data_IF_666293801553
#
_entry.id   IF_666293801553
#
_cell.length_a   1.000
_cell.length_b   1.000
_cell.length_c   1.000
_cell.angle_alpha   90.00
_cell.angle_beta   90.00
_cell.angle_gamma   90.00
#
_symmetry.space_group_name_H-M   'P 1'
#
loop_
_entity.id
_entity.type
_entity.pdbx_description
1 polymer ?
#
# COMPACT_ATOMS: atom_id res chain seq x y z
N UNK A 1 22.10 -12.73 -15.58
CA UNK A 1 20.33 -12.88 -15.63
C UNK A 1 19.32 -11.48 -15.07
N UNK A 2 18.26 -11.17 -15.62
CA UNK A 2 17.37 -10.38 -14.89
C UNK A 2 17.14 -10.34 -13.64
N UNK A 3 17.16 -9.70 -12.39
CA UNK A 3 16.96 -9.82 -11.09
C UNK A 3 15.20 -9.25 -11.39
N UNK A 4 14.74 -10.98 -10.68
CA UNK A 4 13.14 -10.98 -10.74
C UNK A 4 12.23 -10.28 -9.56
N UNK A 5 10.69 -10.36 -9.85
CA UNK A 5 9.92 -9.28 -9.10
C UNK A 5 9.66 -10.39 -8.10
N UNK A 6 9.52 -9.46 -6.72
CA UNK A 6 9.31 -10.46 -5.44
C UNK A 6 7.62 -10.27 -5.51
N UNK A 7 7.01 -11.14 -4.72
CA UNK A 7 5.56 -11.46 -4.44
C UNK A 7 5.68 -11.76 -2.73
N UNK A 8 5.13 -11.35 -1.99
CA UNK A 8 5.06 -11.52 -0.39
C UNK A 8 3.41 -11.82 -0.26
N UNK A 9 3.29 -12.89 0.35
CA UNK A 9 2.25 -13.11 1.46
C UNK A 9 2.18 -13.75 2.50
N UNK A 10 2.13 -13.08 3.77
CA UNK A 10 2.62 -13.45 4.88
C UNK A 10 1.33 -14.43 5.70
N UNK A 11 1.67 -16.09 5.97
CA UNK A 11 0.49 -16.57 6.30
C UNK A 11 -0.63 -16.18 7.28
N UNK A 12 -0.03 -15.22 8.09
CA UNK A 12 -0.56 -14.91 9.75
C UNK A 12 -2.18 -13.70 8.53
N UNK A 13 -1.77 -13.36 7.38
CA UNK A 13 -2.95 -12.58 7.17
C UNK A 13 -4.42 -12.65 6.62
N UNK A 14 -4.17 -13.70 6.80
CA UNK A 14 -5.25 -14.83 6.37
C UNK A 14 -6.20 -15.05 7.66
N UNK A 15 -5.74 -14.56 8.75
CA UNK A 15 -6.34 -15.00 10.18
C UNK A 15 -6.62 -13.85 10.42
N UNK A 16 -6.73 -12.40 9.84
CA UNK A 16 -7.95 -11.43 10.54
C UNK A 16 -8.65 -11.90 10.19
N UNK A 17 -9.85 -11.78 10.82
CA UNK A 17 -11.23 -12.03 10.76
C UNK A 17 -11.80 -10.55 11.17
N UNK A 18 -12.66 -9.57 10.46
CA UNK A 18 -13.19 -8.47 10.34
C UNK A 18 -14.97 -8.84 11.08
N UNK A 19 -15.52 -10.23 10.67
CA UNK A 19 -16.76 -10.71 10.46
C UNK A 19 -17.25 -10.39 9.17
N UNK A 20 -18.63 -11.11 9.80
CA UNK A 20 -19.33 -11.30 8.48
C UNK A 20 -19.57 -10.59 7.72
N UNK A 21 -20.30 -10.07 6.34
CA UNK A 21 -20.49 -9.20 5.78
C UNK A 21 -19.40 -7.25 5.75
N UNK A 22 -18.25 -8.27 6.43
CA UNK A 22 -17.53 -7.18 6.14
C UNK A 22 -16.81 -6.70 5.38
N UNK A 23 -16.57 -5.43 4.32
CA UNK A 23 -16.21 -5.71 2.89
C UNK A 23 -14.50 -5.99 2.68
N UNK A 24 -13.79 -5.27 3.45
CA UNK A 24 -12.14 -5.99 3.74
C UNK A 24 -12.40 -6.85 4.55
N UNK A 25 -12.38 -8.61 3.76
CA UNK A 25 -12.39 -10.04 4.39
C UNK A 25 -11.59 -10.26 3.45
N UNK A 26 -11.25 -11.64 4.11
CA UNK A 26 -10.12 -12.95 3.60
C UNK A 26 -10.64 -13.09 1.87
N UNK A 27 -11.72 -13.45 1.16
CA UNK A 27 -11.57 -13.29 0.82
C UNK A 27 -11.08 -12.84 -0.82
N UNK A 28 -10.39 -11.23 -0.51
CA UNK A 28 -9.69 -10.93 -1.23
C UNK A 28 -8.40 -11.48 -1.31
N UNK A 29 -7.66 -11.71 -0.31
CA UNK A 29 -6.14 -12.63 -0.57
C UNK A 29 -6.45 -13.80 -1.31
N UNK A 30 -7.85 -14.32 -0.73
CA UNK A 30 -7.77 -16.13 -1.70
C UNK A 30 -7.80 -15.42 -2.84
N UNK A 31 -8.79 -14.55 -3.60
CA UNK A 31 -8.96 -14.38 -4.21
C UNK A 31 -7.99 -13.69 -5.51
N UNK A 32 -7.14 -12.88 -4.97
CA UNK A 32 -5.74 -12.49 -5.20
C UNK A 32 -4.45 -13.71 -5.36
N UNK A 33 -4.72 -14.54 -4.50
CA UNK A 33 -3.60 -15.70 -4.75
C UNK A 33 -4.23 -16.71 -5.20
N UNK A 34 -4.89 -17.18 -5.95
CA UNK A 34 -5.79 -18.19 -7.01
C UNK A 34 -5.06 -17.22 -7.78
N UNK A 35 -5.27 -15.66 -8.60
CA UNK A 35 -5.10 -15.10 -9.66
C UNK A 35 -3.59 -15.25 -10.21
N UNK A 36 -2.51 -15.06 -8.84
CA UNK A 36 -1.39 -15.10 -8.94
C UNK A 36 -0.91 -16.09 -9.09
N UNK A 37 -1.60 -17.56 -8.46
CA UNK A 37 -0.69 -18.72 -8.56
C UNK A 37 -1.15 -19.34 -10.01
N UNK A 38 -2.29 -18.74 -10.94
CA UNK A 38 -2.36 -18.98 -12.02
C UNK A 38 -2.11 -18.34 -13.18
N UNK A 39 -1.36 -17.01 -13.08
CA UNK A 39 -0.63 -16.18 -13.63
C UNK A 39 0.73 -16.32 -13.89
N UNK A 40 1.18 -17.30 -12.40
CA UNK A 40 2.63 -17.55 -11.95
C UNK A 40 3.44 -18.79 -13.36
N UNK A 41 2.13 -19.43 -13.96
CA UNK A 41 3.17 -20.36 -14.61
C UNK A 41 3.54 -19.60 -16.09
N UNK A 42 2.99 -18.63 -15.82
CA UNK A 42 3.01 -17.70 -17.05
C UNK A 42 4.19 -16.48 -16.85
N UNK A 43 4.18 -16.39 -15.67
CA UNK A 43 5.51 -15.20 -15.53
C UNK A 43 6.45 -15.68 -15.09
N UNK A 44 6.91 -17.37 -15.63
CA UNK A 44 7.92 -18.51 -15.41
C UNK A 44 9.41 -17.27 -15.59
N UNK A 45 9.89 -17.83 -14.08
CA UNK A 45 11.25 -17.02 -13.66
C UNK A 45 11.30 -15.42 -13.68
N UNK A 46 10.04 -14.43 -14.09
CA UNK A 46 10.47 -13.29 -13.69
C UNK A 46 10.06 -12.70 -12.54
N UNK A 47 8.72 -13.51 -11.98
CA UNK A 47 8.63 -13.43 -10.61
C UNK A 47 9.02 -14.25 -9.79
N UNK A 48 8.50 -14.68 -9.00
CA UNK A 48 8.60 -15.40 -7.95
C UNK A 48 8.11 -15.29 -5.93
N UNK A 49 7.43 -16.45 -5.51
CA UNK A 49 6.94 -15.66 -4.16
C UNK A 49 7.75 -16.02 -3.23
N UNK A 50 8.11 -15.41 -1.97
CA UNK A 50 9.29 -15.27 -1.42
C UNK A 50 8.29 -15.59 0.12
N UNK A 51 9.33 -15.59 1.04
CA UNK A 51 8.84 -15.88 2.45
C UNK A 51 8.98 -14.68 3.03
N UNK A 52 8.29 -13.63 4.32
CA UNK A 52 9.07 -13.14 5.07
C UNK A 52 8.35 -13.56 6.87
N UNK A 53 9.40 -13.08 7.78
CA UNK A 53 8.70 -13.32 8.90
C UNK A 53 8.18 -12.13 9.57
N UNK A 54 7.41 -12.36 10.64
CA UNK A 54 6.96 -11.19 11.33
C UNK A 54 7.70 -9.74 11.64
N UNK A 55 7.18 -9.08 11.72
CA UNK A 55 7.68 -7.70 11.93
C UNK A 55 7.97 -7.81 13.95
N UNK A 56 8.28 -6.78 14.15
CA UNK A 56 8.38 -6.38 15.67
C UNK A 56 7.76 -5.65 16.25
N UNK A 57 7.36 -5.30 16.97
CA UNK A 57 7.13 -4.08 17.79
C UNK A 57 7.57 -2.35 17.81
N UNK A 58 9.02 -3.04 17.87
CA UNK A 58 10.03 -1.96 17.64
C UNK A 58 10.09 -1.72 16.00
N UNK A 59 9.52 -2.07 15.08
CA UNK A 59 9.21 -1.56 13.52
C UNK A 59 7.49 -0.47 13.61
N UNK A 60 7.01 -1.24 14.33
CA UNK A 60 6.19 -0.25 14.92
C UNK A 60 5.98 0.90 15.36
N UNK A 61 6.90 1.08 15.72
CA UNK A 61 7.38 2.72 16.73
C UNK A 61 8.09 3.08 15.92
N UNK A 62 8.28 2.98 15.13
CA UNK A 62 9.36 4.10 13.59
C UNK A 62 8.12 4.90 13.39
N UNK A 63 7.04 4.77 13.36
CA UNK A 63 5.77 5.89 13.34
C UNK A 63 5.27 5.90 13.97
N UNK A 64 4.15 4.59 14.41
CA UNK A 64 3.11 4.92 15.67
C UNK A 64 3.55 5.10 16.92
N UNK A 65 2.84 6.05 17.51
CA UNK A 65 2.97 5.88 18.86
C UNK A 65 2.94 4.76 20.08
N UNK A 66 3.58 4.29 21.14
CA UNK A 66 3.44 3.57 21.76
C UNK A 66 1.88 2.80 22.54
N UNK A 67 1.17 4.40 22.57
CA UNK A 67 -0.25 4.55 23.23
C UNK A 67 -0.99 3.74 22.21
N UNK A 68 -0.87 3.82 20.72
CA UNK A 68 -1.70 3.55 19.76
C UNK A 68 -1.19 1.90 19.75
N UNK A 69 0.24 1.39 19.96
CA UNK A 69 0.57 0.34 19.56
C UNK A 69 0.07 -0.79 20.85
N UNK A 70 -0.15 -0.23 21.82
CA UNK A 70 -0.79 -0.61 23.30
C UNK A 70 -2.34 -1.07 23.08
N UNK A 71 -3.07 0.05 22.51
CA UNK A 71 -4.58 0.35 21.75
C UNK A 71 -4.99 -0.78 21.71
N UNK A 72 -4.46 -0.93 20.15
CA UNK A 72 -4.58 -2.22 19.18
C UNK A 72 -4.08 -3.55 19.87
N UNK A 73 -3.40 -3.67 20.58
CA UNK A 73 -2.41 -4.76 20.95
C UNK A 73 -3.93 -5.81 22.56
N UNK A 74 -4.14 -4.76 22.86
CA UNK A 74 -5.35 -4.36 24.21
C UNK A 74 -7.04 -5.05 23.04
N UNK A 75 -6.84 -4.38 22.53
CA UNK A 75 -8.06 -4.65 21.48
C UNK A 75 -8.42 -6.09 20.86
N UNK A 76 -7.30 -6.35 20.36
CA UNK A 76 -7.45 -7.96 20.63
C UNK A 76 -6.96 -8.82 21.18
N UNK A 77 -6.47 -8.49 22.54
CA UNK A 77 -6.77 -9.48 23.82
C UNK A 77 -7.99 -9.54 23.84
N UNK A 78 -8.59 -8.50 24.43
CA UNK A 78 -10.18 -8.59 24.36
C UNK A 78 -11.00 -9.41 23.64
N UNK A 79 -10.67 -9.37 22.11
CA UNK A 79 -11.32 -10.29 21.39
C UNK A 79 -10.97 -11.70 21.22
N UNK A 80 -10.14 -11.87 21.84
CA UNK A 80 -9.89 -13.73 22.66
C UNK A 80 -10.22 -13.87 23.92
N UNK A 81 -9.90 -13.31 24.66
CA UNK A 81 -10.67 -13.11 26.01
C UNK A 81 -12.22 -13.64 26.02
N UNK A 82 -13.22 -12.16 25.08
CA UNK A 82 -14.45 -12.40 24.36
C UNK A 82 -15.06 -13.16 23.48
N UNK A 83 -14.04 -13.97 22.95
CA UNK A 83 -14.11 -14.67 21.60
C UNK A 83 -14.97 -14.07 20.94
N UNK A 84 -14.95 -12.86 20.57
CA UNK A 84 -15.70 -11.98 19.60
C UNK A 84 -15.21 -10.94 19.04
N UNK A 85 -15.60 -10.30 17.72
CA UNK A 85 -14.71 -9.02 17.26
C UNK A 85 -15.27 -7.95 17.78
N UNK A 86 -13.65 -7.33 17.86
CA UNK A 86 -13.86 -5.65 18.36
C UNK A 86 -14.00 -5.17 17.58
N UNK A 87 -14.80 -3.66 17.78
CA UNK A 87 -14.43 -2.40 17.00
C UNK A 87 -13.61 -1.44 17.81
N UNK A 88 -12.15 -0.99 16.92
CA UNK A 88 -11.28 -0.06 17.35
C UNK A 88 -12.07 1.58 17.63
N UNK A 89 -12.58 1.36 15.98
CA UNK A 89 -13.24 2.74 15.34
C UNK A 89 -14.52 2.31 14.51
N UNK A 90 -15.42 3.01 14.39
CA UNK A 90 -16.72 2.88 13.64
C UNK A 90 -16.47 1.40 12.75
N UNK A 91 -15.58 1.60 11.73
CA UNK A 91 -15.37 0.65 10.57
C UNK A 91 -14.12 -0.06 10.55
N UNK A 92 -13.15 -0.11 11.69
CA UNK A 92 -12.27 -0.89 11.90
C UNK A 92 -12.63 -1.90 12.93
N UNK A 93 -12.36 -3.26 12.91
CA UNK A 93 -12.24 -4.09 13.48
C UNK A 93 -11.06 -5.35 13.64
N UNK A 94 -11.36 -5.84 15.00
CA UNK A 94 -9.94 -6.72 15.11
C UNK A 94 -10.73 -7.74 15.47
N UNK A 95 -9.85 -8.85 15.68
CA UNK A 95 -10.13 -10.44 15.92
C UNK A 95 -8.99 -11.04 17.02
N UNK A 96 -8.77 -11.90 17.77
CA UNK A 96 -7.79 -12.43 18.52
C UNK A 96 -6.81 -12.77 17.51
N UNK A 97 -7.04 -12.98 16.25
CA UNK A 97 -5.69 -13.01 15.50
C UNK A 97 -5.02 -12.04 14.88
N UNK A 98 -5.95 -10.72 14.86
CA UNK A 98 -5.57 -9.64 13.95
C UNK A 98 -3.87 -8.90 14.75
N UNK A 99 -3.79 -8.93 15.74
CA UNK A 99 -2.17 -8.47 16.11
C UNK A 99 -1.38 -9.32 15.59
N UNK A 100 -1.41 -10.77 15.30
CA UNK A 100 -0.19 -11.44 14.71
C UNK A 100 0.01 -11.38 13.11
N UNK A 101 -1.42 -10.91 12.45
CA UNK A 101 -1.70 -10.15 10.79
C UNK A 101 -0.97 -9.07 10.72
N UNK A 102 -0.98 -8.17 11.54
CA UNK A 102 -0.87 -6.88 11.41
C UNK A 102 0.74 -7.17 11.41
N UNK A 103 1.51 -7.62 12.40
CA UNK A 103 2.80 -7.94 12.85
C UNK A 103 3.33 -8.59 11.15
N UNK A 104 2.36 -9.78 10.84
CA UNK A 104 2.70 -10.09 9.68
C UNK A 104 2.85 -9.34 8.41
N UNK A 105 2.23 -8.37 8.41
CA UNK A 105 1.99 -7.40 6.77
C UNK A 105 3.34 -6.41 7.19
N UNK A 106 3.47 -5.59 8.27
CA UNK A 106 4.87 -5.48 8.50
C UNK A 106 5.83 -5.58 8.47
N UNK A 107 6.00 -7.25 8.81
CA UNK A 107 7.39 -8.44 8.50
C UNK A 107 7.45 -8.56 7.33
N UNK A 108 6.29 -8.75 6.68
CA UNK A 108 5.97 -9.10 4.89
C UNK A 108 6.95 -7.55 3.65
N UNK A 109 6.34 -6.23 4.83
CA UNK A 109 7.00 -4.93 4.10
C UNK A 109 7.88 -4.91 4.55
N UNK A 110 8.26 -4.98 5.03
CA UNK A 110 10.41 -5.12 5.78
C UNK A 110 10.88 -5.90 4.90
N UNK A 111 10.50 -7.23 4.60
CA UNK A 111 11.10 -8.30 4.12
C UNK A 111 11.38 -7.97 2.76
N UNK A 112 10.25 -7.57 2.14
CA UNK A 112 10.24 -7.46 0.62
C UNK A 112 11.11 -6.13 0.54
N UNK A 113 11.18 -5.27 1.01
CA UNK A 113 12.03 -3.91 0.83
C UNK A 113 13.44 -4.05 1.09
N UNK A 114 13.80 -5.57 1.96
CA UNK A 114 15.18 -5.59 2.33
C UNK A 114 15.53 -6.62 1.17
N UNK A 115 14.96 -7.10 0.60
CA UNK A 115 15.42 -7.93 -0.70
C UNK A 115 15.63 -7.44 -2.06
N UNK A 116 14.84 -5.90 -1.74
CA UNK A 116 15.18 -5.06 -3.14
C UNK A 116 16.64 -4.56 -2.82
N UNK A 117 16.66 -3.98 -1.25
CA UNK A 117 17.70 -2.85 -0.82
C UNK A 117 19.57 -3.66 -1.22
N UNK A 118 19.33 -5.62 -0.76
CA UNK A 118 20.05 -6.18 -1.16
C UNK A 118 20.44 -6.74 -2.31
N UNK A 119 19.75 -6.02 -3.04
CA UNK A 119 19.72 -6.80 -4.90
C UNK A 119 19.40 -8.04 -5.23
N UNK A 120 18.86 -8.86 -4.15
CA UNK A 120 18.23 -10.47 -4.65
C UNK A 120 16.63 -10.20 -5.59
N UNK A 121 16.05 -9.21 -5.35
CA UNK A 121 15.42 -9.16 -6.28
C UNK A 121 15.70 -7.20 -6.81
N UNK A 122 14.75 -7.31 -7.89
CA UNK A 122 14.50 -6.18 -8.55
C UNK A 122 13.58 -4.88 -7.93
N UNK A 123 12.21 -5.69 -7.63
CA UNK A 123 11.41 -4.47 -6.82
C UNK A 123 10.56 -5.96 -6.44
N UNK A 124 8.88 -5.60 -5.91
CA UNK A 124 8.13 -6.75 -5.50
C UNK A 124 6.60 -5.52 -5.22
N UNK A 125 5.86 -6.96 -5.08
CA UNK A 125 4.05 -6.82 -4.61
C UNK A 125 4.53 -7.36 -3.10
N UNK A 126 3.70 -6.98 -2.10
CA UNK A 126 3.45 -6.89 -0.89
C UNK A 126 1.61 -7.22 -0.93
N UNK A 127 1.03 -8.21 -0.35
CA UNK A 127 -0.04 -8.47 -0.39
C UNK A 127 -0.33 -8.25 1.27
N UNK A 128 -0.25 -7.06 1.61
CA UNK A 128 -0.79 -6.93 3.23
C UNK A 128 -1.92 -6.47 3.29
N UNK A 129 -2.43 -7.20 4.45
CA UNK A 129 -3.47 -7.34 4.78
C UNK A 129 -3.64 -7.96 6.31
N UNK A 130 -3.66 -6.57 7.67
CA UNK A 130 -4.33 -5.67 7.23
C UNK A 130 -3.86 -4.70 6.50
N UNK A 131 -4.58 -3.71 5.24
CA UNK A 131 -4.39 -2.13 4.61
C UNK A 131 -3.49 -1.67 5.51
N UNK A 132 -2.96 -0.67 5.42
CA UNK A 132 -2.11 0.18 6.13
C UNK A 132 -2.22 2.10 5.87
N UNK A 133 -2.84 2.55 4.67
CA UNK A 133 -2.61 3.99 4.25
C UNK A 133 -3.05 5.06 5.25
N UNK A 134 -4.33 4.47 6.01
CA UNK A 134 -5.37 5.38 6.68
C UNK A 134 -4.79 5.30 7.84
N UNK A 135 -3.65 4.01 8.80
CA UNK A 135 -3.65 4.45 10.30
C UNK A 135 -2.33 5.52 10.23
N UNK A 136 -3.07 6.43 11.30
CA UNK A 136 -2.05 7.84 11.59
C UNK A 136 -1.38 7.03 12.55
N UNK A 137 -0.15 8.01 12.70
CA UNK A 137 0.97 7.58 14.49
C UNK A 137 0.00 7.03 15.70
N UNK A 138 -1.43 8.26 15.42
CA UNK A 138 -1.93 7.63 16.76
C UNK A 138 -3.19 6.89 16.72
N UNK A 139 -3.52 6.52 15.53
CA UNK A 139 -4.81 6.15 15.71
C UNK A 139 -5.18 4.83 14.49
N UNK A 140 -6.02 3.70 14.67
CA UNK A 140 -6.61 2.94 13.98
C UNK A 140 -7.94 3.50 12.66
N UNK A 141 -7.86 3.36 11.55
CA UNK A 141 -9.40 3.34 11.02
C UNK A 141 -8.80 3.27 9.79
N UNK A 142 -10.36 3.31 8.96
CA UNK A 142 -10.45 2.56 7.48
C UNK A 142 -9.79 1.62 7.60
N UNK A 143 -10.11 0.74 8.16
CA UNK A 143 -10.30 -0.82 7.72
C UNK A 143 -8.31 -1.28 8.38
N UNK A 144 -7.34 0.03 8.78
CA UNK A 144 -6.05 -0.43 8.90
C UNK A 144 -5.84 0.04 10.36
N UNK A 145 -4.90 -1.28 10.39
CA UNK A 145 -4.21 -0.97 12.16
C UNK A 145 -2.86 -0.18 12.31
N UNK A 146 -1.89 -0.27 11.40
CA UNK A 146 -0.48 0.18 11.09
C UNK A 146 -0.23 0.61 9.97
N UNK A 147 0.42 1.69 9.58
CA UNK A 147 0.82 1.89 8.29
C UNK A 147 1.74 1.47 7.82
N UNK A 148 1.77 0.73 7.00
CA UNK A 148 2.71 -0.32 6.76
C UNK A 148 3.63 0.26 5.94
N UNK A 149 3.11 1.33 4.50
CA UNK A 149 4.22 1.69 4.15
C UNK A 149 5.15 2.80 4.62
N UNK A 150 4.06 3.70 5.68
CA UNK A 150 5.06 4.24 6.36
C UNK A 150 6.17 4.03 7.54
N UNK A 151 5.56 2.82 7.91
CA UNK A 151 7.13 2.06 8.79
C UNK A 151 7.49 1.38 7.58
N UNK A 152 7.46 1.08 6.38
CA UNK A 152 8.77 0.75 5.31
C UNK A 152 9.59 1.59 4.89
N UNK A 153 9.08 3.42 4.77
CA UNK A 153 9.40 4.40 4.22
C UNK A 153 10.65 4.62 5.97
N UNK A 154 10.22 4.76 6.85
CA UNK A 154 10.92 5.13 8.05
C UNK A 154 12.35 4.02 8.69
N UNK A 155 11.49 2.60 7.87
CA UNK A 155 13.07 1.78 8.24
C UNK A 155 13.95 1.71 7.53
N UNK A 156 13.60 2.47 5.94
CA UNK A 156 14.76 2.68 4.80
C UNK A 156 15.58 3.60 5.63
N UNK A 157 15.04 4.56 6.31
CA UNK A 157 16.10 5.65 6.90
C UNK A 157 16.49 5.66 8.01
N UNK A 158 16.01 4.58 9.04
CA UNK A 158 16.73 4.37 9.74
C UNK A 158 17.74 2.75 9.97
N UNK A 159 17.64 2.34 8.55
CA UNK A 159 18.67 1.19 8.24
C UNK A 159 20.01 2.00 6.89
N UNK A 160 19.35 3.69 6.90
CA UNK A 160 20.31 4.21 6.09
C UNK A 160 20.38 3.45 4.72
N UNK A 161 19.30 2.72 4.53
CA UNK A 161 18.74 2.69 2.76
C UNK A 161 18.80 2.99 1.76
N UNK A 162 17.95 4.47 2.09
CA UNK A 162 17.50 5.53 1.45
C UNK A 162 17.33 6.71 2.40
N UNK A 163 17.70 7.57 2.00
CA UNK A 163 17.43 9.17 2.89
C UNK A 163 16.14 9.66 1.90
N UNK A 164 16.01 9.62 0.75
CA UNK A 164 14.69 10.22 0.33
C UNK A 164 13.94 9.56 -0.32
N UNK A 165 12.64 9.09 -0.17
CA UNK A 165 11.44 8.26 -0.30
C UNK A 165 10.05 8.99 -0.89
N UNK A 166 9.65 8.55 -2.15
CA UNK A 166 8.72 8.68 -2.42
C UNK A 166 7.78 7.84 -2.30
N UNK A 167 6.54 8.27 -1.86
CA UNK A 167 5.47 7.18 -1.32
C UNK A 167 4.21 8.19 -2.84
N UNK A 168 3.48 7.10 -3.28
CA UNK A 168 2.32 7.29 -4.72
C UNK A 168 1.30 6.31 -3.84
N UNK A 169 0.19 7.31 -3.51
CA UNK A 169 -0.78 6.48 -2.97
C UNK A 169 -2.03 6.62 -4.60
N UNK A 170 -2.42 5.48 -4.97
CA UNK A 170 -3.36 5.30 -5.81
C UNK A 170 -4.65 4.76 -5.22
N UNK A 171 -4.91 4.26 -4.31
CA UNK A 171 -6.10 4.12 -3.65
C UNK A 171 -7.67 5.12 -3.83
N UNK A 172 -8.38 4.60 -3.88
CA UNK A 172 -9.46 5.34 -4.24
C UNK A 172 -10.24 6.24 -3.25
N UNK A 173 -9.33 6.13 -2.01
CA UNK A 173 -9.23 6.81 -0.63
C UNK A 173 -8.28 7.34 -0.27
N UNK A 174 -8.15 8.58 0.14
CA UNK A 174 -6.78 9.52 0.44
C UNK A 174 -6.14 8.46 1.67
N UNK A 175 -5.01 8.50 1.23
CA UNK A 175 -4.14 7.94 2.37
C UNK A 175 -3.78 9.20 3.21
N UNK A 176 -4.79 9.46 3.77
CA UNK A 176 -4.70 10.33 4.96
C UNK A 176 -3.54 10.16 6.03
N UNK A 177 -3.56 8.36 6.81
CA UNK A 177 -2.46 8.43 7.72
C UNK A 177 -0.89 8.42 7.39
N UNK A 178 -0.74 8.20 6.14
CA UNK A 178 0.54 8.34 5.39
C UNK A 178 1.21 9.96 5.33
N UNK A 179 -0.25 10.66 4.72
CA UNK A 179 0.27 12.24 4.81
C UNK A 179 0.40 12.92 6.12
N UNK A 180 0.05 12.03 6.76
CA UNK A 180 0.01 13.25 8.70
C UNK A 180 1.24 12.48 8.73
N UNK A 181 1.77 11.11 8.48
CA UNK A 181 3.11 10.69 9.26
C UNK A 181 4.51 11.39 8.93
N UNK A 182 4.15 12.33 7.08
CA UNK A 182 5.40 12.64 6.47
C UNK A 182 4.93 14.32 6.31
N UNK A 183 4.14 14.75 7.02
CA UNK A 183 3.24 16.27 6.87
C UNK A 183 4.15 17.48 6.74
N UNK A 184 5.40 16.83 8.06
CA UNK A 184 6.09 17.93 7.89
C UNK A 184 7.45 17.21 7.89
N UNK A 185 7.87 16.79 6.74
CA UNK A 185 9.12 15.97 6.87
C UNK A 185 9.75 16.29 5.25
N UNK A 186 10.11 17.18 4.59
CA UNK A 186 11.15 16.88 3.33
C UNK A 186 11.84 15.63 2.79
N UNK A 187 12.01 14.78 3.81
CA UNK A 187 12.62 13.40 2.94
C UNK A 187 11.75 12.90 2.50
N UNK A 188 10.37 12.84 2.21
CA UNK A 188 9.36 11.77 2.02
C UNK A 188 8.60 13.03 1.62
N UNK A 189 8.47 12.29 0.26
CA UNK A 189 7.31 12.87 -0.98
C UNK A 189 5.86 12.11 -1.23
N UNK A 190 5.13 12.44 -0.61
CA UNK A 190 3.65 12.11 -0.80
C UNK A 190 2.71 12.01 -1.99
N UNK A 191 2.78 11.33 -2.51
CA UNK A 191 1.61 12.07 -3.88
C UNK A 191 0.42 11.18 -3.99
N UNK A 192 -0.67 11.94 -3.77
CA UNK A 192 -2.18 10.80 -3.36
C UNK A 192 -3.07 11.30 -4.75
N UNK A 193 -3.48 10.58 -5.32
CA UNK A 193 -4.80 10.43 -6.31
C UNK A 193 -5.63 9.87 -5.95
N UNK A 194 -7.15 10.61 -5.71
CA UNK A 194 -8.29 10.05 -4.90
C UNK A 194 -9.54 10.89 -5.00
N UNK A 195 -10.33 9.85 -4.90
CA UNK A 195 -11.90 10.32 -5.54
C UNK A 195 -12.22 11.22 -4.12
N UNK A 196 -12.74 12.86 -4.64
CA UNK A 196 -13.28 13.71 -4.44
C UNK A 196 -14.57 14.17 -4.06
N UNK A 197 -15.40 14.61 -4.00
CA UNK A 197 -15.83 14.10 -2.21
C UNK A 197 -15.51 12.82 -1.93
N UNK A 198 -14.76 12.01 -0.88
CA UNK A 198 -15.51 10.72 -0.09
C UNK A 198 -14.48 10.25 1.33
N UNK A 199 -14.48 9.20 1.50
CA UNK A 199 -13.89 9.10 2.94
C UNK A 199 -12.36 9.42 2.68
N UNK A 200 -11.53 9.63 3.80
CA UNK A 200 -11.87 10.25 5.00
C UNK A 200 -12.53 11.69 5.14
N UNK A 201 -12.81 12.31 3.91
CA UNK A 201 -13.04 13.90 3.86
C UNK A 201 -11.65 14.78 3.78
N UNK A 202 -10.47 14.10 3.80
CA UNK A 202 -9.31 14.89 4.13
C UNK A 202 -8.61 14.80 2.47
N UNK A 203 -7.42 15.12 2.15
CA UNK A 203 -6.81 15.04 0.86
C UNK A 203 -6.96 16.09 0.10
N UNK A 204 -7.69 17.47 0.27
CA UNK A 204 -7.75 18.72 -0.62
C UNK A 204 -6.39 19.15 -1.13
N UNK A 205 -6.53 19.42 -2.58
CA UNK A 205 -5.52 20.24 -3.16
C UNK A 205 -4.25 21.02 -2.68
N UNK A 206 -5.01 21.57 -1.61
CA UNK A 206 -4.29 22.82 -0.67
C UNK A 206 -3.78 22.17 0.32
N UNK A 207 -3.80 20.82 0.48
CA UNK A 207 -2.87 20.14 2.06
C UNK A 207 -1.57 20.09 0.80
N UNK A 208 -0.60 20.80 1.25
CA UNK A 208 0.73 20.26 0.84
C UNK A 208 1.85 20.23 1.47
N UNK A 209 1.68 19.99 3.10
CA UNK A 209 2.75 19.94 3.73
C UNK A 209 2.43 21.21 4.77
N UNK A 210 3.63 21.01 5.98
CA UNK A 210 3.88 22.36 6.36
C UNK A 210 5.04 22.20 7.10
N UNK A 211 6.07 23.26 7.40
CA UNK A 211 7.10 23.53 8.03
C UNK A 211 8.43 23.22 6.66
N UNK A 212 9.39 22.34 7.84
CA UNK A 212 9.82 21.57 6.30
C UNK A 212 9.57 20.82 5.04
N UNK A 213 7.94 20.22 5.44
CA UNK A 213 7.21 19.40 4.54
C UNK A 213 6.37 20.01 3.59
N UNK A 214 6.45 21.57 3.34
CA UNK A 214 5.81 22.60 2.76
C UNK A 214 6.14 22.25 1.33
N UNK A 215 5.05 21.51 0.80
CA UNK A 215 5.19 21.27 -0.89
C UNK A 215 5.74 19.77 -1.40
N UNK A 216 5.57 18.98 0.16
CA UNK A 216 6.08 17.31 -0.27
C UNK A 216 5.12 17.01 -0.61
N UNK A 217 4.07 17.38 -0.19
CA UNK A 217 2.21 16.64 -0.11
C UNK A 217 2.22 17.08 -1.32
N UNK A 218 1.49 16.22 -2.30
CA UNK A 218 0.96 16.39 -3.44
C UNK A 218 -0.66 15.37 -3.83
N UNK A 219 -1.27 16.25 -3.50
CA UNK A 219 -3.01 15.60 -3.21
C UNK A 219 -3.69 16.19 -4.88
N UNK A 220 -4.05 14.91 -5.16
CA UNK A 220 -5.03 15.15 -6.59
C UNK A 220 -5.99 14.67 -6.56
N UNK A 221 -7.34 15.42 -5.72
CA UNK A 221 -8.62 15.16 -5.62
C UNK A 221 -9.34 14.85 -7.02
N UNK A 222 -9.83 13.72 -7.39
CA UNK A 222 -10.53 13.39 -8.84
C UNK A 222 -12.37 13.30 -8.34
N UNK A 223 -12.95 13.88 -8.94
CA UNK A 223 -14.24 13.59 -9.32
C UNK A 223 -14.67 12.32 -9.16
N UNK A 224 -15.59 11.66 -8.41
CA UNK A 224 -16.75 10.48 -9.15
C UNK A 224 -16.67 10.25 -10.40
N UNK A 225 -16.50 8.76 -11.28
CA UNK A 225 -16.38 8.77 -12.63
C UNK A 225 -15.40 9.52 -13.28
N UNK A 226 -14.46 9.68 -13.07
CA UNK A 226 -13.14 10.11 -13.34
C UNK A 226 -13.08 9.58 -15.05
N UNK A 227 -13.01 10.14 -16.33
CA UNK A 227 -12.79 8.84 -17.03
C UNK A 227 -11.76 8.51 -17.13
N UNK A 228 -11.18 6.82 -17.31
CA UNK A 228 -9.88 6.32 -17.45
C UNK A 228 -8.81 7.78 -17.91
N UNK A 229 -8.98 7.97 -18.96
CA UNK A 229 -7.89 8.57 -20.00
C UNK A 229 -7.42 9.94 -19.12
N UNK A 230 -8.43 10.42 -18.29
CA UNK A 230 -7.55 12.03 -17.91
C UNK A 230 -7.49 11.57 -16.45
N UNK A 231 -8.03 10.39 -15.67
CA UNK A 231 -7.36 9.82 -14.11
C UNK A 231 -5.53 9.55 -14.77
N UNK A 232 -5.10 8.47 -16.34
CA UNK A 232 -3.84 8.28 -16.06
C UNK A 232 -3.31 9.33 -16.62
N UNK A 233 -3.84 10.63 -17.18
CA UNK A 233 -3.13 12.00 -17.92
C UNK A 233 -2.67 12.77 -16.31
N UNK A 234 -3.70 12.43 -15.21
CA UNK A 234 -3.91 13.38 -14.05
C UNK A 234 -2.64 12.34 -13.17
N UNK A 235 -2.53 11.11 -13.35
CA UNK A 235 -1.28 10.04 -12.56
C UNK A 235 -0.20 11.04 -13.30
N UNK A 236 0.11 10.91 -15.12
CA UNK A 236 1.24 10.91 -15.52
C UNK A 236 1.99 12.68 -15.09
N UNK A 237 1.07 13.73 -15.14
CA UNK A 237 1.46 15.30 -14.78
C UNK A 237 1.80 15.30 -13.32
N UNK A 238 0.85 14.52 -12.58
CA UNK A 238 1.49 14.64 -11.28
C UNK A 238 2.53 14.33 -10.84
N UNK A 239 3.09 12.64 -11.17
CA UNK A 239 4.52 11.89 -11.02
C UNK A 239 5.34 12.80 -11.42
N UNK A 240 5.22 13.04 -12.82
CA UNK A 240 6.23 14.27 -13.50
C UNK A 240 6.53 15.29 -12.59
N UNK A 241 5.32 16.34 -12.09
CA UNK A 241 5.39 17.47 -10.75
C UNK A 241 6.23 16.58 -9.78
N UNK A 242 6.26 15.62 -9.26
CA UNK A 242 6.27 15.04 -8.12
C UNK A 242 8.29 14.48 -8.40
N UNK A 243 8.43 14.19 -9.45
CA UNK A 243 9.81 14.23 -9.80
C UNK A 243 10.68 15.01 -10.45
N UNK A 244 10.20 15.93 -10.61
CA UNK A 244 10.96 17.56 -11.14
C UNK A 244 11.38 18.13 -10.06
N UNK A 245 10.70 17.44 -8.44
CA UNK A 245 10.93 18.73 -7.25
C UNK A 245 12.16 17.62 -6.56
N UNK A 246 11.60 16.58 -6.35
CA UNK A 246 12.48 15.72 -5.81
C UNK A 246 12.69 14.49 -6.46
N UNK A 247 13.93 13.61 -5.95
CA UNK A 247 14.97 12.80 -6.54
C UNK A 247 14.84 11.55 -5.82
N UNK A 248 14.15 10.68 -5.92
CA UNK A 248 13.71 9.62 -4.69
C UNK A 248 15.06 8.54 -4.72
N UNK A 249 15.58 7.97 -3.65
CA UNK A 249 16.23 6.47 -3.82
C UNK A 249 15.38 5.42 -3.49
N UNK A 250 14.45 5.56 -3.11
CA UNK A 250 13.33 4.52 -3.44
C UNK A 250 11.75 5.12 -3.46
N UNK A 251 11.36 4.10 -4.27
CA UNK A 251 9.51 4.41 -4.20
C UNK A 251 9.20 3.35 -3.79
N UNK A 252 7.99 3.92 -2.86
CA UNK A 252 7.01 3.08 -2.95
C UNK A 252 5.60 3.47 -3.18
N UNK A 253 4.54 1.93 -3.13
CA UNK A 253 3.64 2.16 -3.67
C UNK A 253 2.24 1.84 -2.58
N UNK A 254 1.05 3.18 -2.41
CA UNK A 254 -0.10 2.08 -1.71
C UNK A 254 -0.82 2.07 -3.08
N UNK A 255 -1.09 0.69 -3.22
CA UNK A 255 -1.73 0.23 -4.14
C UNK A 255 -3.39 -0.29 -4.09
N UNK A 256 -4.01 0.38 -3.96
CA UNK A 256 -5.92 0.28 -3.72
C UNK A 256 -6.34 -0.19 -5.27
N UNK A 257 -6.83 -0.94 -4.74
CA UNK A 257 -7.48 -2.03 -6.31
C UNK A 257 -9.72 -1.37 -6.27
N UNK A 258 -9.80 -0.40 -5.21
CA UNK A 258 -11.31 -0.10 -5.44
C UNK A 258 -11.49 1.43 -6.15
N UNK A 259 -9.72 2.00 -7.17
CA UNK A 259 -10.05 2.25 -7.99
C UNK A 259 -10.63 1.89 -9.52
N UNK A 260 -10.77 0.66 -9.14
CA UNK A 260 -11.33 -0.52 -10.61
C UNK A 260 -12.70 0.59 -10.58
N UNK A 261 -13.31 -0.32 -11.81
CA UNK A 261 -14.71 -0.54 -11.86
C UNK A 261 -15.24 -1.33 -11.34
N UNK A 262 -16.36 -1.56 -11.28
CA UNK A 262 -17.18 -2.19 -10.37
C UNK A 262 -16.96 -2.53 -8.17
N UNK A 263 -15.92 -1.64 -8.14
CA UNK A 263 -15.46 -1.94 -7.04
C UNK A 263 -16.77 -1.25 -5.80
N UNK A 264 -17.60 -2.24 -4.74
CA UNK A 264 -18.58 -1.24 -3.92
C UNK A 264 -18.20 -0.42 -3.07
N UNK A 265 -17.20 0.29 -2.88
CA UNK A 265 -16.49 1.09 -2.07
C UNK A 265 -16.13 2.67 -3.10
N UNK A 266 -15.35 2.33 -4.42
CA UNK A 266 -14.79 3.30 -5.06
C UNK A 266 -16.24 3.64 -5.95
N UNK A 267 -16.06 4.88 -6.72
CA UNK A 267 -16.54 5.04 -8.29
C UNK A 267 -15.98 5.43 -9.17
N UNK A 268 -14.11 4.94 -9.11
CA UNK A 268 -13.27 5.84 -10.48
C UNK A 268 -13.81 3.94 -11.27
N UNK A 269 -13.13 4.32 -12.50
CA UNK A 269 -13.09 3.79 -13.74
C UNK A 269 -12.20 2.69 -14.36
N UNK A 270 -10.98 2.92 -13.50
CA UNK A 270 -9.80 1.90 -14.09
C UNK A 270 -9.94 0.65 -14.35
N UNK A 271 -9.23 0.43 -15.18
CA UNK A 271 -9.19 -1.46 -15.75
C UNK A 271 -7.78 -1.85 -15.47
N UNK A 272 -7.55 -3.00 -14.76
CA UNK A 272 -6.39 -3.90 -15.16
C UNK A 272 -4.90 -2.89 -15.77
N UNK A 273 -5.41 -2.65 -17.71
CA UNK A 273 -4.50 -2.20 -18.20
C UNK A 273 -4.00 -0.72 -17.71
N UNK A 274 -4.59 0.07 -17.14
CA UNK A 274 -4.27 1.19 -16.54
C UNK A 274 -3.79 1.06 -15.41
N UNK A 275 -3.78 -0.08 -14.15
CA UNK A 275 -2.90 -0.19 -12.79
C UNK A 275 -1.64 -1.12 -13.99
N UNK A 276 -1.55 -1.64 -15.37
CA UNK A 276 -0.67 -2.06 -15.58
C UNK A 276 0.51 -0.68 -15.81
N UNK A 277 -0.78 0.19 -16.83
CA UNK A 277 0.38 0.92 -17.82
C UNK A 277 1.11 2.21 -16.53
N UNK A 278 0.51 2.11 -15.62
CA UNK A 278 0.58 3.30 -14.03
C UNK A 278 2.01 2.74 -13.38
N UNK A 279 1.75 1.10 -13.27
CA UNK A 279 3.37 0.29 -12.65
C UNK A 279 3.90 0.91 -13.78
N UNK A 280 3.87 0.63 -14.74
CA UNK A 280 5.22 0.43 -15.96
C UNK A 280 5.76 2.21 -15.75
N UNK A 281 5.21 2.73 -15.93
CA UNK A 281 5.76 4.47 -16.02
C UNK A 281 6.18 4.39 -14.35
N UNK A 282 5.81 4.25 -13.26
CA UNK A 282 7.06 4.09 -12.29
C UNK A 282 8.02 3.54 -12.39
N UNK A 283 8.30 2.29 -12.98
CA UNK A 283 9.39 1.58 -12.99
C UNK A 283 10.44 2.31 -13.85
N UNK A 284 9.56 2.96 -15.17
CA UNK A 284 10.53 3.75 -15.81
C UNK A 284 10.74 4.91 -15.57
N UNK A 285 10.31 5.89 -14.81
CA UNK A 285 10.91 7.02 -14.10
C UNK A 285 11.60 6.80 -13.01
N UNK A 286 11.53 5.50 -11.88
CA UNK A 286 12.38 5.69 -11.23
C UNK A 286 13.32 5.06 -11.47
N UNK A 287 13.71 3.91 -12.65
CA UNK A 287 14.53 3.60 -13.21
C UNK A 287 15.59 4.49 -13.17
N UNK A 288 15.28 5.76 -13.18
CA UNK A 288 16.54 7.03 -13.34
C UNK A 288 17.28 6.93 -12.48
N UNK A 289 16.16 7.43 -11.41
CA UNK A 289 16.84 8.22 -9.96
C UNK A 289 16.98 7.32 -8.77
N UNK A 290 16.71 5.88 -9.34
CA UNK A 290 16.71 5.11 -7.92
C UNK A 290 16.87 3.34 -8.58
N UNK A 291 17.73 3.27 -9.68
CA UNK A 291 17.86 1.93 -10.02
C UNK A 291 16.76 1.07 -10.33
N UNK A 292 15.35 1.78 -10.28
CA UNK A 292 13.99 1.00 -10.38
C UNK A 292 13.70 -0.59 -9.08
N UNK A 293 14.30 0.33 -8.09
CA UNK A 293 13.71 0.31 -6.77
C UNK A 293 12.28 0.25 -5.98
N UNK A 294 11.23 -0.05 -6.49
CA UNK A 294 9.81 -0.29 -6.32
C UNK A 294 9.12 -1.49 -4.95
N UNK A 295 8.96 -1.13 -4.70
CA UNK A 295 7.68 -2.02 -3.81
C UNK A 295 6.43 -1.51 -3.63
N UNK A 296 5.61 -2.18 -4.02
CA UNK A 296 3.83 -1.78 -4.28
C UNK A 296 3.31 -3.04 -2.86
N UNK A 297 2.49 -2.18 -2.42
CA UNK A 297 1.74 -2.54 -1.12
C UNK A 297 -0.02 -2.32 -1.63
N UNK A 298 -0.55 -3.88 -1.52
CA UNK A 298 -2.02 -3.90 -1.32
C UNK A 298 -2.69 -3.27 -0.28
N UNK A 299 -3.69 -2.39 -0.29
CA UNK A 299 -4.57 -1.35 0.28
C UNK A 299 -5.57 -1.91 0.13
N UNK A 300 -6.57 -0.57 -0.22
CA UNK A 300 -8.13 -1.36 -0.67
C UNK A 300 -8.17 -2.21 -2.33
N UNK A 301 -9.50 -2.06 -2.11
CA UNK A 301 -10.01 -2.87 -3.00
C UNK A 301 -11.05 -4.00 -2.69
N UNK A 302 -12.27 -4.29 -3.40
CA UNK A 302 -13.56 -4.95 -2.13
C UNK A 302 -14.34 -5.51 -3.37
N UNK A 303 -13.75 -5.92 -4.21
CA UNK A 303 -14.44 -6.43 -5.75
C UNK A 303 -12.98 -8.07 -5.73
N UNK A 304 -13.56 -8.92 -4.84
CA UNK A 304 -12.12 -9.87 -4.83
C UNK A 304 -11.89 -10.41 -6.20
N UNK A 305 -12.48 -10.64 -7.38
CA UNK A 305 -12.24 -10.77 -8.93
C UNK A 305 -11.02 -9.93 -9.29
N UNK A 306 -11.73 -8.91 -9.11
CA UNK A 306 -11.51 -7.76 -9.99
C UNK A 306 -9.75 -7.11 -9.17
N UNK A 307 -9.59 -7.11 -7.65
CA UNK A 307 -8.43 -7.12 -6.82
C UNK A 307 -7.48 -8.41 -7.38
N UNK A 308 -7.87 -9.30 -8.06
CA UNK A 308 -7.19 -10.20 -8.52
C UNK A 308 -6.12 -9.91 -9.72
N UNK A 309 -7.17 -9.47 -10.54
CA UNK A 309 -7.14 -9.27 -12.13
C UNK A 309 -5.58 -7.71 -11.79
N UNK A 310 -6.24 -6.89 -10.80
CA UNK A 310 -5.43 -5.72 -10.80
C UNK A 310 -4.03 -6.22 -10.19
N UNK A 311 -4.25 -7.16 -9.19
CA UNK A 311 -2.73 -7.55 -8.66
C UNK A 311 -1.76 -8.42 -9.86
N UNK A 312 -2.19 -9.14 -10.25
CA UNK A 312 -1.72 -9.65 -11.55
C UNK A 312 -1.35 -8.58 -12.63
N UNK A 313 -1.87 -7.43 -13.32
CA UNK A 313 -1.24 -6.17 -14.23
C UNK A 313 -0.07 -5.52 -13.50
N UNK A 314 -0.71 -5.27 -11.43
CA UNK A 314 0.98 -4.65 -11.28
C UNK A 314 2.34 -5.48 -11.05
N UNK A 315 2.21 -7.08 -10.84
CA UNK A 315 3.14 -7.62 -10.66
C UNK A 315 3.71 -7.50 -12.03
N UNK A 316 2.60 -7.61 -13.06
CA UNK A 316 3.20 -8.09 -14.79
C UNK A 316 4.30 -6.89 -15.14
N UNK A 317 3.68 -5.78 -14.38
CA UNK A 317 3.85 -3.80 -14.79
C UNK A 317 5.46 -3.99 -14.04
N UNK A 318 5.52 -4.25 -12.79
CA UNK A 318 7.11 -4.24 -12.02
C UNK A 318 7.91 -5.75 -12.77
N UNK A 319 7.23 -6.53 -13.18
CA UNK A 319 8.41 -7.39 -13.98
C UNK A 319 8.81 -6.95 -15.09
N UNK A 320 8.44 -6.40 -15.89
CA UNK A 320 8.08 -5.69 -17.45
C UNK A 320 7.66 -6.82 -18.46
N UNK A 321 6.69 -7.85 -18.13
CA UNK A 321 6.32 -8.67 -18.82
C UNK A 321 4.64 -7.70 -19.65
N UNK A 322 4.47 -8.57 -20.86
CA UNK A 322 3.21 -7.84 -21.78
C UNK A 322 1.88 -8.10 -20.75
N UNK A 323 1.29 -6.49 -21.06
CA UNK A 323 -0.26 -6.94 -20.00
C UNK A 323 -0.72 -8.02 -20.32
N UNK A 324 -1.32 -8.22 -18.70
CA UNK A 324 -2.31 -9.51 -18.79
C UNK A 324 -3.46 -10.03 -20.13
#
# INVERSE_FOLDING_TARGET
MSKKTGFFLHPSSSLHDTGWGHPEHQGRLRALASSVGNDLLMLHGRAEQMEAADGTENDLLLVHTKDHVERVRAACQRAEDENSIIAIDPDTKVSSQSWNAALGSVGAAIAATKAVVQGDIRNAFVATRPPGHHATPGQAMGFCLFNNIALTARWLQAEGHADRVLIIDWDVHHGNGTQEAFYGDATVYFLSLHQSPHYPGTGSANERGRDDGEGYTLNVPLPIATPRADYVKAFDEALGQALKKFSPEFVLVSAGFDVMAEDPLGGMLLEPDDLYTMTRRIVEDAAADCDGKVVAFLEGGYNPPRVGQGVVAVIRGLAGLEKP
#
